data_IF_098635358585
#
_entry.id   IF_098635358585
#
_cell.length_a   1.000
_cell.length_b   1.000
_cell.length_c   1.000
_cell.angle_alpha   90.00
_cell.angle_beta   90.00
_cell.angle_gamma   90.00
#
_symmetry.space_group_name_H-M   'P 1'
#
loop_
_entity.id
_entity.type
_entity.pdbx_description
1 polymer ?
#
# COMPACT_ATOMS: atom_id res chain seq x y z
N UNK A 1 15.16 -18.58 5.54
CA UNK A 1 14.06 -17.82 6.29
C UNK A 1 12.38 -18.24 5.29
N UNK A 2 11.36 -18.02 6.35
CA UNK A 2 10.29 -18.28 5.48
C UNK A 2 10.01 -16.95 5.27
N UNK A 3 9.52 -16.64 4.04
CA UNK A 3 8.98 -15.58 3.36
C UNK A 3 8.35 -15.06 3.87
N UNK A 4 8.35 -14.47 5.15
CA UNK A 4 6.89 -14.24 6.35
C UNK A 4 6.40 -12.53 5.54
N UNK A 5 7.05 -11.73 4.95
CA UNK A 5 6.83 -10.95 3.89
C UNK A 5 6.05 -11.12 2.77
N UNK A 6 6.14 -12.25 2.38
CA UNK A 6 5.25 -12.51 1.33
C UNK A 6 3.54 -13.04 1.54
N UNK A 7 3.44 -13.65 3.09
CA UNK A 7 2.83 -14.18 3.86
C UNK A 7 1.77 -12.82 4.72
N UNK A 8 2.40 -12.23 4.77
CA UNK A 8 1.84 -11.16 5.11
C UNK A 8 1.32 -9.65 4.19
N UNK A 9 1.99 -9.50 2.89
CA UNK A 9 1.12 -9.05 2.17
C UNK A 9 0.34 -9.85 1.05
N UNK A 10 0.14 -11.42 1.42
CA UNK A 10 -1.37 -12.02 1.20
C UNK A 10 -2.22 -11.64 2.09
N UNK A 11 -1.71 -11.49 3.18
CA UNK A 11 -2.86 -11.37 3.98
C UNK A 11 -3.33 -9.88 4.14
N UNK A 12 -2.57 -8.89 4.00
CA UNK A 12 -3.04 -7.43 3.43
C UNK A 12 -3.92 -7.12 2.10
N UNK A 13 -3.59 -8.39 1.21
CA UNK A 13 -4.33 -8.13 0.02
C UNK A 13 -5.76 -8.67 0.16
N UNK A 14 -5.92 -9.93 0.93
CA UNK A 14 -7.07 -11.13 1.31
C UNK A 14 -7.95 -9.81 1.89
N UNK A 15 -7.45 -9.08 2.66
CA UNK A 15 -8.08 -8.24 4.10
C UNK A 15 -8.73 -7.48 3.07
N UNK A 16 -8.29 -6.48 2.10
CA UNK A 16 -8.73 -5.71 1.20
C UNK A 16 -10.09 -6.46 0.48
N UNK A 17 -9.40 -7.56 -0.46
CA UNK A 17 -10.56 -7.99 -0.94
C UNK A 17 -11.80 -8.41 -0.63
N UNK A 18 -12.08 -8.49 1.07
CA UNK A 18 -12.85 -8.87 1.74
C UNK A 18 -14.04 -7.97 2.14
N UNK A 19 -12.70 -6.75 2.73
CA UNK A 19 -13.64 -5.51 3.39
C UNK A 19 -14.33 -4.37 2.94
N UNK A 20 -13.50 -4.47 1.71
CA UNK A 20 -13.97 -3.42 0.46
C UNK A 20 -14.63 -3.92 -0.23
N UNK A 21 -15.49 -3.45 -1.14
CA UNK A 21 -16.07 -3.29 -2.53
C UNK A 21 -15.25 -2.94 -3.95
N UNK A 22 -15.41 -2.17 -3.75
CA UNK A 22 -14.12 -1.17 -5.02
C UNK A 22 -12.85 -0.98 -5.22
N UNK A 23 -12.21 -1.84 -3.86
CA UNK A 23 -10.77 -2.07 -3.44
C UNK A 23 -9.89 -0.52 -3.87
N UNK A 24 -10.70 0.54 -3.16
CA UNK A 24 -10.10 2.08 -3.10
C UNK A 24 -9.86 2.60 -1.86
N UNK A 25 -10.68 1.90 -1.10
CA UNK A 25 -10.09 1.79 0.43
C UNK A 25 -10.37 0.95 1.30
N UNK A 26 -9.72 0.26 2.34
CA UNK A 26 -10.17 -1.17 3.18
C UNK A 26 -11.73 -1.08 3.27
N UNK A 27 -12.31 -0.18 3.55
CA UNK A 27 -13.73 0.10 4.36
C UNK A 27 -14.49 1.11 3.05
N UNK A 28 -14.57 1.51 2.01
CA UNK A 28 -15.00 1.74 0.95
C UNK A 28 -14.63 3.04 0.83
N UNK A 29 -14.17 3.78 2.30
CA UNK A 29 -14.40 5.28 2.74
C UNK A 29 -12.87 5.67 3.08
N UNK A 30 -12.56 6.45 2.87
CA UNK A 30 -10.85 7.02 3.38
C UNK A 30 -10.93 6.81 4.82
N UNK A 31 -9.62 6.55 5.52
CA UNK A 31 -9.51 6.30 7.14
C UNK A 31 -8.05 5.66 7.11
N UNK A 32 -7.56 6.36 8.64
CA UNK A 32 -6.22 5.79 8.94
C UNK A 32 -5.49 5.04 8.26
N UNK A 33 -6.47 3.90 8.74
CA UNK A 33 -6.05 2.57 8.06
C UNK A 33 -5.31 2.34 6.54
N UNK A 34 -5.99 3.20 5.90
CA UNK A 34 -5.45 3.20 4.41
C UNK A 34 -4.19 4.67 3.98
N UNK A 35 -3.96 5.41 4.70
CA UNK A 35 -3.09 6.08 5.02
C UNK A 35 -1.66 4.97 5.80
N UNK A 36 -2.03 4.46 6.34
CA UNK A 36 -0.79 3.36 7.37
C UNK A 36 -0.45 2.15 6.34
N UNK A 37 -1.50 1.76 5.56
CA UNK A 37 -1.75 0.58 4.79
C UNK A 37 -0.59 1.52 3.73
N UNK A 38 -0.50 2.18 3.11
CA UNK A 38 0.12 3.20 1.57
C UNK A 38 1.24 3.41 2.24
N UNK A 39 1.01 4.22 3.26
CA UNK A 39 2.87 4.36 3.96
C UNK A 39 3.83 3.36 4.23
N UNK A 40 3.27 1.81 4.82
CA UNK A 40 4.27 1.02 4.61
C UNK A 40 4.23 0.38 3.22
N UNK A 41 3.36 0.01 2.54
CA UNK A 41 3.64 -0.42 1.44
C UNK A 41 4.65 0.67 0.57
N UNK A 42 4.69 1.96 0.74
CA UNK A 42 5.62 2.81 0.23
C UNK A 42 6.72 2.72 0.59
N UNK A 43 7.36 2.35 1.67
CA UNK A 43 8.66 1.90 2.02
C UNK A 43 9.04 1.22 1.79
N UNK A 44 8.32 -0.22 1.62
CA UNK A 44 9.20 -1.55 0.91
C UNK A 44 9.08 -1.14 -0.23
N UNK A 45 8.44 -0.66 -1.05
CA UNK A 45 8.59 -0.30 -2.83
C UNK A 45 9.67 0.92 -2.85
N UNK A 46 10.05 1.96 -2.12
CA UNK A 46 11.21 3.10 -1.85
C UNK A 46 12.13 2.77 -2.55
N UNK A 47 12.57 1.50 -2.78
CA UNK A 47 13.95 0.73 -2.81
C UNK A 47 15.24 1.36 -1.77
N UNK A 48 14.58 1.45 -0.65
CA UNK A 48 15.47 2.29 0.74
C UNK A 48 16.15 0.88 1.61
N UNK A 49 15.51 -0.25 1.20
CA UNK A 49 15.39 -1.36 2.00
C UNK A 49 15.99 -2.72 1.24
N UNK A 50 17.36 -3.06 1.82
CA UNK A 50 18.20 -4.10 1.50
C UNK A 50 17.17 -5.18 1.44
N UNK A 51 17.77 -5.84 0.12
CA UNK A 51 17.13 -7.55 -0.17
C UNK A 51 15.78 -7.32 -0.52
N UNK A 52 15.05 -6.49 -0.26
CA UNK A 52 13.48 -6.36 -1.01
C UNK A 52 13.57 -5.67 -2.14
N UNK A 53 12.92 -6.70 -3.27
CA UNK A 53 12.81 -6.11 -4.25
C UNK A 53 11.53 -5.19 -5.15
N UNK A 54 12.24 -3.64 -5.42
CA UNK A 54 11.20 -2.73 -5.01
C UNK A 54 10.27 -3.21 -5.81
N UNK A 55 10.11 -4.20 -7.04
CA UNK A 55 8.90 -4.81 -7.95
C UNK A 55 8.16 -5.91 -7.23
N UNK A 56 8.04 -6.08 -5.76
CA UNK A 56 7.59 -7.12 -5.19
C UNK A 56 5.63 -6.86 -5.32
N UNK A 57 5.38 -5.53 -5.38
CA UNK A 57 3.67 -5.59 -5.72
C UNK A 57 3.33 -5.86 -6.90
N UNK A 58 4.04 -6.27 -8.13
CA UNK A 58 3.61 -6.66 -9.01
C UNK A 58 3.11 -7.86 -8.48
N UNK A 59 3.30 -8.99 -7.71
CA UNK A 59 3.08 -10.06 -7.12
C UNK A 59 1.24 -10.07 -6.78
N UNK A 60 0.92 -8.98 -6.46
CA UNK A 60 -0.47 -8.41 -5.75
C UNK A 60 -1.00 -7.17 -6.74
N UNK A 61 -1.57 -7.85 -7.45
CA UNK A 61 -2.27 -6.56 -8.19
C UNK A 61 -3.39 -5.85 -7.97
N UNK A 62 -4.16 -6.54 -7.05
CA UNK A 62 -5.08 -5.86 -6.44
C UNK A 62 -5.07 -4.80 -5.34
N UNK A 63 -3.96 -4.85 -4.65
CA UNK A 63 -2.63 -4.36 -3.42
C UNK A 63 -1.91 -3.22 -4.42
N UNK A 64 -1.42 -3.48 -5.48
CA UNK A 64 -1.01 -2.68 -6.67
C UNK A 64 -1.80 -1.51 -6.84
N UNK A 65 -3.28 -1.74 -7.32
CA UNK A 65 -4.10 -0.63 -7.99
C UNK A 65 -4.21 -0.04 -6.97
N UNK A 66 -4.88 -0.64 -5.56
CA UNK A 66 -5.40 0.24 -4.42
C UNK A 66 -3.50 1.13 -4.08
N UNK A 67 -2.64 0.97 -3.97
CA UNK A 67 -1.30 1.60 -3.40
C UNK A 67 -1.79 3.03 -4.60
N UNK A 68 -1.36 2.61 -6.01
CA UNK A 68 -1.70 3.22 -7.01
C UNK A 68 -3.11 4.66 -7.10
N UNK A 69 -4.02 3.83 -6.31
CA UNK A 69 -5.28 5.19 -6.10
C UNK A 69 -5.12 5.73 -5.63
N UNK A 70 -4.81 5.63 -3.75
CA UNK A 70 -3.95 6.12 -2.80
C UNK A 70 -2.91 7.28 -3.54
N UNK A 71 -2.05 7.04 -3.95
CA UNK A 71 -0.79 7.64 -4.47
C UNK A 71 -1.11 9.04 -5.30
N UNK A 72 -2.53 8.52 -5.66
CA UNK A 72 -2.51 9.93 -6.81
C UNK A 72 -4.17 10.49 -6.15
N UNK A 73 -4.70 9.68 -4.68
CA UNK A 73 -5.48 10.61 -4.07
C UNK A 73 -5.27 11.65 -3.12
N UNK A 74 -6.18 12.62 -4.08
CA UNK A 74 -6.08 14.15 -4.03
C UNK A 74 -5.94 14.69 -2.45
N UNK A 75 -6.87 14.12 -1.32
CA UNK A 75 -7.03 14.49 -0.18
C UNK A 75 -5.40 14.48 0.44
N UNK A 76 -4.76 12.80 -0.37
CA UNK A 76 -3.61 12.52 0.81
C UNK A 76 -2.54 13.54 -0.19
N UNK A 77 -2.53 13.19 -1.15
CA UNK A 77 -1.23 13.82 -1.88
C UNK A 77 -1.05 15.30 -1.92
N UNK A 78 -1.92 16.10 -1.65
CA UNK A 78 -1.76 17.72 -1.53
C UNK A 78 -0.91 17.60 -0.07
N UNK A 79 -0.92 16.95 0.67
CA UNK A 79 -0.86 17.30 2.05
C UNK A 79 1.15 17.23 1.93
N UNK A 80 1.15 18.32 2.96
CA UNK A 80 3.12 18.69 3.25
C UNK A 80 3.69 17.41 3.64
N UNK A 81 2.94 16.60 4.39
CA UNK A 81 3.40 15.39 5.13
C UNK A 81 3.77 14.43 3.73
N UNK A 82 2.98 14.45 2.96
CA UNK A 82 3.04 13.02 1.68
C UNK A 82 4.30 13.35 1.02
N UNK A 83 4.41 15.15 0.45
CA UNK A 83 6.02 14.98 -0.15
C UNK A 83 7.09 15.01 0.46
N UNK A 84 6.79 15.15 2.10
CA UNK A 84 8.25 15.17 3.06
C UNK A 84 8.36 13.57 3.35
N UNK A 85 7.24 12.61 3.10
CA UNK A 85 7.34 10.97 2.80
C UNK A 85 8.19 10.84 1.95
N UNK A 86 7.77 11.26 0.66
CA UNK A 86 8.05 10.71 -0.87
C UNK A 86 9.56 11.31 -1.41
N UNK A 87 9.97 12.52 -0.65
CA UNK A 87 11.29 12.67 -0.97
C UNK A 87 12.31 11.68 -0.60
#
# INVERSE_FOLDING_TARGET
MRNDLTTWFVFLQDLLQRTSTNKNFFTDKFSLADITAWRLIYWFKSGKLDQINSNFLDDFTVLKSYFENLSNYKPLNELKEYSEIIS
#
